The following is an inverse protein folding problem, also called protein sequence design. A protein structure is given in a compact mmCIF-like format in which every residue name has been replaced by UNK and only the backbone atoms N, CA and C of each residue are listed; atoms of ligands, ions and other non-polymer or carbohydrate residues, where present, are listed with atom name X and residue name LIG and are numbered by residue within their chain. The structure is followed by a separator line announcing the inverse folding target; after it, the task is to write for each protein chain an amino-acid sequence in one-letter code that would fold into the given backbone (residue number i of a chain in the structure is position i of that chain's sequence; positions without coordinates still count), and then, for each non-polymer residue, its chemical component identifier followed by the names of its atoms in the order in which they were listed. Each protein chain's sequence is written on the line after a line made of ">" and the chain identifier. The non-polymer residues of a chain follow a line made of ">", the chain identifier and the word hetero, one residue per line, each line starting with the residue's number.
data_IF_596874540055
#
_entry.id   IF_596874540055
#
_cell.length_a   1.000
_cell.length_b   1.000
_cell.length_c   1.000
_cell.angle_alpha   90.00
_cell.angle_beta   90.00
_cell.angle_gamma   90.00
#
_symmetry.space_group_name_H-M   'P 1'
#
loop_
_entity.id
_entity.type
_entity.pdbx_description
1 polymer ?
#
# COMPACT_ATOMS: atom_id res chain seq x y z
N UNK A 1 -11.29 -7.90 -11.03
CA UNK A 1 -9.88 -7.23 -11.27
C UNK A 1 -10.35 -6.03 -11.42
N UNK A 2 -10.09 -5.20 -10.75
CA UNK A 2 -9.98 -4.20 -11.18
C UNK A 2 -8.68 -3.20 -10.44
N UNK A 3 -7.83 -3.06 -11.17
CA UNK A 3 -6.32 -1.81 -10.64
C UNK A 3 -6.89 -0.56 -11.83
N UNK A 4 -6.16 0.59 -10.28
CA UNK A 4 -6.58 1.87 -10.75
C UNK A 4 -5.52 2.56 -11.46
N UNK A 5 -5.25 3.57 -12.24
CA UNK A 5 -4.50 4.09 -12.96
C UNK A 5 -2.76 4.34 -12.83
N UNK A 6 -2.69 4.28 -11.40
CA UNK A 6 -1.60 4.29 -10.88
C UNK A 6 -0.94 2.74 -10.10
N UNK A 7 -1.78 1.93 -10.23
CA UNK A 7 -1.63 0.79 -9.23
C UNK A 7 -0.64 -0.28 -9.82
N UNK A 8 -0.16 -0.69 -9.01
CA UNK A 8 1.31 -2.08 -9.56
C UNK A 8 1.39 -3.28 -8.48
N UNK A 9 1.14 -4.14 -8.87
CA UNK A 9 0.75 -5.03 -7.70
C UNK A 9 2.50 -6.40 -8.51
N UNK A 10 3.09 -5.84 -9.21
CA UNK A 10 4.24 -6.96 -9.84
C UNK A 10 3.68 -7.81 -10.78
N UNK A 11 4.55 -8.82 -11.34
CA UNK A 11 3.94 -9.86 -12.29
C UNK A 11 3.70 -10.77 -11.17
N UNK A 12 2.86 -11.64 -11.68
CA UNK A 12 2.37 -12.92 -11.05
C UNK A 12 2.79 -14.05 -11.80
N UNK A 13 3.72 -14.63 -11.77
CA UNK A 13 3.39 -15.57 -12.63
C UNK A 13 2.93 -17.44 -11.87
N UNK A 14 2.25 -18.06 -12.61
CA UNK A 14 2.05 -19.11 -12.35
C UNK A 14 1.65 -19.43 -10.73
N UNK A 15 0.98 -18.29 -10.27
CA UNK A 15 0.38 -17.40 -8.65
C UNK A 15 -0.85 -18.94 -8.14
N UNK A 16 -1.63 -19.46 -9.42
CA UNK A 16 -2.86 -20.05 -9.35
C UNK A 16 -3.86 -19.11 -8.26
N UNK A 17 -4.21 -18.04 -9.07
CA UNK A 17 -4.99 -16.92 -9.21
C UNK A 17 -6.25 -17.58 -9.90
N UNK A 18 -7.70 -17.32 -9.39
CA UNK A 18 -8.70 -18.39 -9.95
C UNK A 18 -9.82 -17.10 -9.85
N UNK A 19 -10.34 -17.10 -11.56
CA UNK A 19 -11.72 -16.19 -11.88
C UNK A 19 -12.65 -16.63 -11.90
N UNK A 20 -13.39 -17.54 -10.79
CA UNK A 20 -14.47 -18.13 -11.11
C UNK A 20 -16.10 -17.47 -10.81
N UNK A 21 -16.19 -16.13 -11.06
CA UNK A 21 -17.76 -15.88 -11.53
C UNK A 21 -17.32 -14.88 -12.63
N UNK A 22 -17.54 -15.66 -14.09
CA UNK A 22 -17.00 -15.19 -15.24
C UNK A 22 -18.33 -14.42 -16.13
N UNK A 23 -19.37 -14.10 -15.41
CA UNK A 23 -20.95 -13.83 -15.86
C UNK A 23 -21.01 -12.19 -16.39
N UNK A 24 -20.13 -11.09 -16.47
CA UNK A 24 -20.06 -10.06 -16.49
C UNK A 24 -19.06 -9.33 -16.99
N UNK A 25 -19.59 -8.15 -18.02
CA UNK A 25 -18.65 -7.34 -18.94
C UNK A 25 -17.30 -6.72 -18.18
N UNK A 26 -16.94 -7.43 -18.45
CA UNK A 26 -14.88 -7.12 -18.24
C UNK A 26 -14.88 -8.00 -16.64
N UNK A 27 -13.90 -8.54 -16.72
CA UNK A 27 -13.62 -9.58 -15.23
C UNK A 27 -12.28 -8.94 -14.90
N UNK A 28 -11.62 -8.37 -15.86
CA UNK A 28 -10.34 -7.31 -14.80
C UNK A 28 -10.19 -6.51 -15.87
N UNK A 29 -10.02 -5.24 -15.30
CA UNK A 29 -9.77 -4.04 -15.65
C UNK A 29 -8.54 -3.14 -15.41
N UNK A 30 -7.35 -2.93 -15.92
CA UNK A 30 -6.07 -1.97 -15.97
C UNK A 30 -6.00 -0.60 -16.19
N UNK A 31 -6.47 0.16 -15.31
CA UNK A 31 -6.90 1.74 -15.60
C UNK A 31 -5.62 2.24 -15.73
N UNK A 32 -4.35 1.44 -15.98
CA UNK A 32 -3.12 2.35 -16.32
C UNK A 32 -2.49 2.18 -17.31
N UNK A 33 -3.42 1.70 -18.75
CA UNK A 33 -3.16 0.93 -19.73
C UNK A 33 -1.48 -0.18 -19.89
N UNK A 34 -1.08 -0.39 -20.92
CA UNK A 34 -0.64 -1.14 -21.61
C UNK A 34 1.00 -1.23 -20.94
N UNK A 35 1.51 -0.03 -20.73
CA UNK A 35 3.03 0.17 -19.93
C UNK A 35 2.63 -0.40 -18.57
N UNK A 36 1.98 0.39 -17.77
CA UNK A 36 1.74 -0.29 -16.13
C UNK A 36 1.07 -1.77 -16.26
N UNK A 37 0.32 -2.22 -17.07
CA UNK A 37 -0.51 -3.37 -16.90
C UNK A 37 1.51 -4.41 -17.16
N UNK A 38 2.21 -3.73 -18.12
CA UNK A 38 3.36 -5.00 -17.97
C UNK A 38 3.73 -5.63 -17.04
N UNK A 39 3.88 -4.51 -15.95
CA UNK A 39 4.59 -4.69 -14.75
C UNK A 39 3.90 -4.82 -13.39
N UNK A 40 2.59 -5.52 -14.19
CA UNK A 40 1.43 -5.95 -13.21
C UNK A 40 1.04 -7.19 -13.98
N UNK A 41 1.87 -7.63 -14.71
CA UNK A 41 1.51 -8.80 -15.87
C UNK A 41 0.88 -10.26 -15.30
N UNK A 42 0.04 -10.92 -15.96
CA UNK A 42 0.02 -12.16 -14.92
C UNK A 42 0.30 -13.40 -16.28
N UNK A 43 0.92 -14.39 -15.82
CA UNK A 43 1.42 -15.38 -16.77
C UNK A 43 0.68 -16.48 -16.13
N UNK A 44 0.00 -17.42 -16.75
CA UNK A 44 -0.97 -18.38 -15.93
C UNK A 44 -1.34 -19.54 -17.07
N UNK A 45 -1.56 -20.83 -16.70
CA UNK A 45 -1.78 -21.65 -17.72
C UNK A 45 -3.34 -22.11 -17.64
N UNK A 46 -4.18 -21.51 -18.66
CA UNK A 46 -5.64 -21.55 -18.88
C UNK A 46 -5.89 -23.32 -19.03
N UNK A 47 -4.76 -24.22 -19.51
CA UNK A 47 -4.75 -25.71 -20.30
C UNK A 47 -4.58 -26.15 -18.58
N UNK A 48 -3.97 -26.11 -17.81
CA UNK A 48 -4.28 -26.90 -16.33
C UNK A 48 -5.33 -26.30 -15.42
N UNK A 49 -6.18 -24.87 -15.68
CA UNK A 49 -7.23 -24.71 -15.17
C UNK A 49 -7.58 -23.47 -15.88
N UNK A 50 -8.58 -23.65 -16.43
CA UNK A 50 -9.62 -22.38 -17.32
C UNK A 50 -9.99 -21.59 -16.56
N UNK A 51 -10.23 -21.47 -15.09
CA UNK A 51 -10.39 -20.36 -14.55
C UNK A 51 -9.12 -19.37 -13.88
N UNK A 52 -7.96 -20.09 -14.60
CA UNK A 52 -6.90 -18.70 -14.06
C UNK A 52 -6.93 -17.72 -15.18
N UNK A 53 -7.47 -17.70 -15.97
CA UNK A 53 -7.73 -16.85 -17.17
C UNK A 53 -8.80 -16.53 -17.08
N UNK A 54 -8.95 -14.94 -16.81
CA UNK A 54 -10.46 -14.19 -17.18
C UNK A 54 -11.26 -13.73 -18.38
N UNK A 55 -12.12 -14.18 -18.41
CA UNK A 55 -13.02 -13.75 -19.82
C UNK A 55 -12.85 -13.17 -20.68
N UNK A 56 -12.69 -11.59 -20.05
CA UNK A 56 -12.52 -10.28 -20.35
C UNK A 56 -11.62 -9.49 -19.73
N UNK A 57 -10.59 -8.92 -20.53
CA UNK A 57 -9.33 -8.60 -20.01
C UNK A 57 -9.15 -6.73 -20.37
N UNK A 58 -8.95 -6.39 -19.71
CA UNK A 58 -8.42 -4.83 -20.58
C UNK A 58 -7.14 -3.98 -19.50
N UNK A 59 -6.11 -3.85 -20.20
CA UNK A 59 -5.37 -3.76 -21.43
C UNK A 59 -5.10 -5.54 -22.14
N UNK A 60 -5.53 -5.35 -23.43
CA UNK A 60 -4.73 -7.17 -24.15
C UNK A 60 -4.04 -7.32 -23.58
N UNK A 61 -3.12 -8.26 -23.19
CA UNK A 61 -1.59 -8.84 -22.95
C UNK A 61 -1.48 -8.82 -21.53
N UNK A 62 -2.08 -8.09 -20.82
CA UNK A 62 -2.00 -8.22 -19.59
C UNK A 62 -2.01 -9.49 -18.86
N UNK A 63 -2.99 -10.39 -19.39
CA UNK A 63 -2.37 -11.88 -19.02
C UNK A 63 -2.41 -12.92 -20.06
N UNK A 64 -1.22 -13.31 -19.75
CA UNK A 64 -0.82 -14.09 -20.90
C UNK A 64 -1.15 -15.64 -20.74
N UNK A 65 -1.83 -16.15 -21.60
CA UNK A 65 -2.14 -17.83 -21.46
C UNK A 65 -0.37 -18.54 -21.88
N UNK A 66 0.43 -18.96 -20.94
CA UNK A 66 1.48 -20.03 -21.25
C UNK A 66 1.37 -21.07 -20.71
N UNK A 67 1.17 -22.39 -21.51
CA UNK A 67 1.14 -23.67 -20.63
C UNK A 67 2.86 -24.14 -19.96
N UNK A 68 2.57 -24.23 -19.24
CA UNK A 68 3.77 -24.96 -18.33
C UNK A 68 3.49 -26.24 -17.82
N UNK A 69 4.76 -27.01 -18.02
CA UNK A 69 4.64 -28.45 -17.72
C UNK A 69 4.57 -28.10 -16.15
N UNK A 70 4.99 -27.09 -15.33
CA UNK A 70 5.10 -27.28 -13.71
C UNK A 70 3.64 -26.86 -13.52
N UNK A 71 3.03 -27.78 -12.34
CA UNK A 71 1.59 -27.09 -11.74
C UNK A 71 2.01 -25.78 -11.46
N UNK A 72 0.93 -24.56 -11.41
CA UNK A 72 0.49 -23.68 -10.40
C UNK A 72 0.73 -23.77 -9.16
N UNK A 73 1.21 -22.84 -8.66
CA UNK A 73 1.12 -22.61 -6.96
C UNK A 73 -0.51 -23.13 -6.72
N UNK A 74 -0.69 -24.32 -5.55
CA UNK A 74 -1.94 -24.39 -4.70
C UNK A 74 -1.25 -23.98 -3.52
N UNK A 75 -2.65 -22.97 -2.41
CA UNK A 75 -2.33 -22.69 -1.66
C UNK A 75 -2.50 -24.14 -0.92
N UNK A 76 -1.27 -24.68 0.23
CA UNK A 76 -1.91 -25.63 1.16
C UNK A 76 -2.70 -24.95 2.04
N UNK A 77 -3.51 -25.85 2.49
CA UNK A 77 -4.31 -26.38 3.64
C UNK A 77 -3.71 -25.80 4.96
N UNK A 78 -2.45 -25.54 4.87
CA UNK A 78 -1.95 -26.22 6.80
C UNK A 78 -1.67 -24.28 7.25
N UNK A 79 -1.71 -24.58 8.64
CA UNK A 79 -1.63 -23.21 9.44
C UNK A 79 -0.77 -22.55 9.35
N UNK A 80 0.45 -21.97 8.59
CA UNK A 80 1.50 -21.45 8.19
C UNK A 80 1.31 -20.97 6.75
N UNK A 81 1.30 -19.55 6.74
CA UNK A 81 1.34 -19.06 5.43
C UNK A 81 2.74 -19.26 4.76
N UNK A 82 3.02 -19.96 4.04
CA UNK A 82 4.30 -20.81 3.41
C UNK A 82 5.30 -19.35 3.22
N UNK A 83 6.43 -19.51 3.13
CA UNK A 83 6.61 -17.99 2.60
C UNK A 83 7.42 -18.63 0.84
N UNK A 84 6.66 -18.02 0.28
CA UNK A 84 6.57 -18.65 -1.14
C UNK A 84 8.28 -18.71 -1.18
N UNK A 85 8.85 -19.68 -1.50
CA UNK A 85 9.97 -19.78 -2.86
C UNK A 85 10.11 -20.18 -4.17
N UNK A 86 8.84 -19.63 -4.47
CA UNK A 86 9.24 -18.91 -5.83
C UNK A 86 10.16 -18.19 -6.09
N UNK A 87 10.88 -18.56 -7.13
CA UNK A 87 11.85 -17.82 -8.01
C UNK A 87 11.42 -16.11 -8.21
N UNK A 88 11.16 -15.27 -7.00
CA UNK A 88 10.47 -13.92 -7.28
C UNK A 88 11.32 -13.66 -8.27
N UNK A 89 11.04 -13.40 -9.81
CA UNK A 89 12.25 -13.19 -10.93
C UNK A 89 12.56 -11.35 -10.44
N UNK A 90 11.78 -10.84 -9.34
CA UNK A 90 12.33 -9.28 -8.70
C UNK A 90 12.21 -8.29 -9.74
N UNK A 91 11.70 -8.46 -11.14
CA UNK A 91 11.64 -7.33 -12.58
C UNK A 91 11.49 -6.12 -11.46
N UNK A 92 9.76 -6.25 -11.34
CA UNK A 92 9.48 -4.76 -11.06
C UNK A 92 10.60 -4.37 -9.43
N UNK A 93 10.95 -5.09 -8.45
CA UNK A 93 11.71 -4.74 -7.53
C UNK A 93 13.24 -3.80 -8.46
N UNK A 94 13.83 -4.60 -9.58
CA UNK A 94 15.61 -4.03 -10.34
C UNK A 94 14.85 -2.33 -11.02
N UNK A 95 13.18 -2.60 -11.65
CA UNK A 95 13.03 -1.36 -12.25
C UNK A 95 12.85 -0.58 -10.90
N UNK A 96 12.29 -0.11 -10.03
CA UNK A 96 11.98 0.45 -8.77
C UNK A 96 13.46 0.41 -8.48
N UNK A 97 14.08 -0.36 -7.97
CA UNK A 97 15.90 0.33 -7.60
C UNK A 97 16.78 0.89 -8.61
N UNK A 98 16.36 0.49 -9.46
CA UNK A 98 17.25 1.86 -10.92
C UNK A 98 16.75 2.68 -11.09
N UNK A 99 15.15 2.75 -10.66
CA UNK A 99 14.47 4.27 -10.98
C UNK A 99 13.79 4.24 -12.30
N UNK A 100 13.66 3.11 -12.55
CA UNK A 100 13.21 2.64 -14.43
C UNK A 100 11.56 2.35 -14.69
N UNK A 101 10.78 2.17 -13.20
CA UNK A 101 9.20 2.21 -13.27
C UNK A 101 9.04 3.74 -14.38
N UNK A 102 8.03 3.60 -14.93
CA UNK A 102 7.66 4.91 -15.88
C UNK A 102 5.67 4.92 -16.20
N UNK A 103 5.20 5.63 -16.76
CA UNK A 103 3.96 5.95 -16.87
C UNK A 103 2.73 6.22 -15.63
N UNK A 104 3.04 6.81 -14.73
CA UNK A 104 1.98 7.93 -13.72
C UNK A 104 1.88 8.43 -14.10
N UNK A 105 0.79 9.04 -13.34
CA UNK A 105 0.68 10.44 -14.12
C UNK A 105 1.07 11.71 -12.69
N UNK A 106 1.74 10.67 -11.59
CA UNK A 106 2.28 11.50 -10.98
C UNK A 106 4.07 10.88 -10.40
N UNK A 107 4.67 10.82 -11.60
CA UNK A 107 5.84 10.23 -12.00
C UNK A 107 6.70 10.21 -10.72
N UNK A 108 7.07 11.36 -10.80
CA UNK A 108 8.33 11.86 -9.53
C UNK A 108 7.86 10.88 -8.19
N UNK A 109 6.37 11.01 -7.77
CA UNK A 109 6.35 11.16 -6.44
C UNK A 109 5.89 9.29 -6.06
N UNK A 110 5.00 8.57 -7.68
CA UNK A 110 5.00 7.00 -7.71
C UNK A 110 6.58 6.96 -7.57
N UNK A 111 7.75 6.86 -8.33
CA UNK A 111 8.62 6.60 -8.14
C UNK A 111 9.52 6.33 -6.74
N UNK A 112 9.19 8.00 -5.71
CA UNK A 112 9.88 8.06 -4.65
C UNK A 112 9.14 7.09 -3.55
N UNK A 113 7.89 6.99 -3.84
CA UNK A 113 7.01 6.13 -2.72
C UNK A 113 7.63 4.09 -3.03
N UNK A 114 7.50 4.30 -4.48
CA UNK A 114 7.89 2.59 -4.54
C UNK A 114 9.27 2.33 -4.65
N UNK A 115 10.24 3.61 -4.33
CA UNK A 115 11.70 2.76 -3.94
C UNK A 115 11.23 3.34 -2.26
N UNK A 116 10.72 4.05 -1.72
CA UNK A 116 10.70 4.40 -0.20
C UNK A 116 10.42 2.45 0.30
N UNK A 117 9.10 2.45 -0.53
CA UNK A 117 8.25 1.20 0.04
C UNK A 117 9.37 -0.20 -0.48
N UNK A 118 10.10 -0.23 -1.39
CA UNK A 118 11.56 -1.22 -1.69
C UNK A 118 12.41 -1.45 -0.56
N UNK A 119 12.77 -0.08 -0.25
CA UNK A 119 13.75 0.41 0.56
C UNK A 119 13.57 -0.43 2.17
N UNK A 120 12.12 -0.24 2.50
CA UNK A 120 11.33 -0.71 3.88
C UNK A 120 11.05 -2.49 4.11
N UNK A 121 10.77 -2.54 3.10
CA UNK A 121 10.87 -4.24 2.87
C UNK A 121 12.10 -4.82 3.05
N UNK A 122 13.43 -4.28 2.05
CA UNK A 122 14.58 -5.19 2.08
C UNK A 122 15.41 -4.98 3.50
N UNK A 123 14.74 -3.73 4.00
CA UNK A 123 15.46 -3.56 5.57
C UNK A 123 14.76 -4.43 6.73
N UNK A 124 13.92 -4.50 6.26
CA UNK A 124 13.02 -4.65 7.35
C UNK A 124 12.42 -6.47 7.82
N UNK A 125 12.04 -7.15 6.68
CA UNK A 125 12.09 -8.19 5.89
C UNK A 125 12.91 -9.63 5.74
N UNK A 126 14.13 -8.97 5.39
CA UNK A 126 15.37 -9.08 4.74
C UNK A 126 15.50 -8.78 3.41
N UNK A 127 16.79 -9.27 3.03
CA UNK A 127 16.83 -8.89 1.20
C UNK A 127 17.07 -10.11 0.66
N UNK A 128 16.34 -10.72 -0.25
CA UNK A 128 15.92 -11.63 -0.80
C UNK A 128 17.18 -11.83 -1.68
N UNK A 129 17.96 -10.89 -2.18
CA UNK A 129 18.41 -10.25 -3.01
C UNK A 129 20.58 -9.90 -2.72
N UNK A 130 19.97 -10.52 -1.60
CA UNK A 130 21.41 -10.08 -0.25
C UNK A 130 23.04 -10.28 -1.64
N UNK A 131 23.20 -11.14 -2.44
CA UNK A 131 24.27 -11.42 -3.10
C UNK A 131 24.02 -10.48 -4.88
N UNK A 132 23.13 -9.51 -4.79
CA UNK A 132 22.81 -8.85 -6.07
C UNK A 132 23.60 -7.64 -5.67
N UNK A 133 24.44 -7.32 -6.51
CA UNK A 133 24.88 -6.14 -6.29
C UNK A 133 24.37 -4.71 -6.88
N UNK A 134 23.06 -4.80 -8.01
CA UNK A 134 22.36 -3.69 -7.60
C UNK A 134 21.40 -3.21 -6.31
N UNK A 135 20.97 -4.63 -5.36
CA UNK A 135 20.03 -3.71 -4.42
C UNK A 135 21.05 -3.68 -3.29
N UNK A 136 21.85 -3.75 -3.17
CA UNK A 136 22.76 -3.68 -2.05
C UNK A 136 23.47 -2.11 -2.37
N UNK A 137 23.56 -1.75 -3.85
CA UNK A 137 24.04 -0.39 -4.23
C UNK A 137 23.08 0.53 -4.06
N UNK A 138 21.74 -0.39 -4.41
CA UNK A 138 20.61 1.00 -4.08
C UNK A 138 20.29 1.08 -2.66
N UNK A 139 20.40 -0.14 -1.69
CA UNK A 139 20.36 0.47 0.23
C UNK A 139 21.58 1.48 0.30
N UNK A 140 22.62 1.48 -0.11
CA UNK A 140 23.67 2.23 0.06
C UNK A 140 23.37 3.78 -0.23
N UNK A 141 22.90 3.68 -1.48
CA UNK A 141 22.98 5.03 -2.08
C UNK A 141 21.69 5.81 -1.69
N UNK A 142 20.60 4.84 -1.35
CA UNK A 142 19.41 6.10 -0.73
C UNK A 142 19.36 6.18 0.80
N UNK A 143 20.41 4.93 1.31
CA UNK A 143 20.55 5.28 2.73
C UNK A 143 20.69 7.52 3.08
N UNK A 144 21.29 7.92 2.43
CA UNK A 144 21.30 9.20 2.86
C UNK A 144 20.42 10.13 2.32
N UNK A 145 19.44 9.53 1.57
CA UNK A 145 18.60 10.52 0.53
C UNK A 145 17.31 10.78 1.43
N UNK A 146 16.21 11.37 0.51
CA UNK A 146 14.67 11.36 1.47
C UNK A 146 14.23 9.89 1.29
N UNK A 147 14.13 9.19 0.36
CA UNK A 147 13.99 7.62 0.14
C UNK A 147 14.18 6.41 1.58
N UNK A 148 15.53 6.62 2.12
CA UNK A 148 16.41 5.69 3.07
C UNK A 148 15.95 6.26 4.28
N UNK A 149 15.81 7.76 4.21
CA UNK A 149 15.65 8.73 5.99
C UNK A 149 13.98 8.19 6.29
N UNK A 150 12.83 8.73 5.25
CA UNK A 150 11.61 8.70 5.02
C UNK A 150 11.43 7.26 5.58
N UNK A 151 12.05 6.13 4.53
CA UNK A 151 11.67 4.64 4.58
C UNK A 151 12.31 4.53 6.42
N UNK A 152 13.57 4.68 7.06
CA UNK A 152 14.08 4.42 8.64
C UNK A 152 12.90 4.88 9.67
N UNK A 153 12.25 6.44 9.04
CA UNK A 153 11.33 6.67 10.32
C UNK A 153 10.59 6.17 10.24
N UNK A 154 9.81 5.57 9.18
CA UNK A 154 8.08 4.92 8.88
C UNK A 154 8.38 3.62 9.74
N UNK A 155 9.73 2.80 9.96
CA UNK A 155 10.16 1.53 10.18
C UNK A 155 10.40 1.87 11.84
N UNK A 156 11.26 2.76 12.09
CA UNK A 156 11.27 3.59 13.56
C UNK A 156 9.86 3.65 14.20
N UNK A 157 8.94 4.08 13.35
CA UNK A 157 7.52 4.28 13.72
C UNK A 157 6.68 3.36 14.20
N UNK A 158 6.78 2.04 12.96
CA UNK A 158 6.42 1.15 13.19
C UNK A 158 6.80 0.28 14.67
N UNK A 159 7.69 0.33 14.69
CA UNK A 159 7.94 -0.43 15.98
C UNK A 159 7.76 -0.10 17.57
N UNK A 160 7.23 1.36 17.25
CA UNK A 160 6.97 2.00 18.32
C UNK A 160 5.99 0.84 19.60
N UNK A 161 4.67 0.18 18.76
CA UNK A 161 4.02 -0.74 19.77
C UNK A 161 4.62 -2.08 19.49
N UNK A 162 5.35 -2.50 19.10
CA UNK A 162 6.52 -3.69 19.41
C UNK A 162 6.69 -3.95 20.83
N UNK A 163 6.23 -4.38 21.57
CA UNK A 163 6.43 -5.42 23.05
C UNK A 163 7.67 -6.64 22.86
N UNK A 164 8.66 -6.40 23.82
CA UNK A 164 9.32 -7.58 23.75
C UNK A 164 8.60 -8.95 24.01
N UNK A 165 9.11 -10.26 23.37
CA UNK A 165 8.52 -11.44 23.74
C UNK A 165 9.06 -11.60 25.24
N UNK A 166 10.01 -11.04 25.87
CA UNK A 166 10.50 -11.85 27.51
C UNK A 166 9.17 -10.28 28.05
N UNK A 167 8.58 -9.58 27.54
CA UNK A 167 7.59 -8.65 28.44
C UNK A 167 6.33 -9.20 28.33
N UNK A 168 5.89 -9.71 26.65
CA UNK A 168 4.48 -10.55 26.53
C UNK A 168 4.28 -11.89 27.64
N UNK A 169 5.50 -12.88 27.33
CA UNK A 169 5.55 -13.91 28.63
C UNK A 169 5.85 -13.46 29.90
N UNK A 170 6.29 -12.57 30.46
CA UNK A 170 6.01 -12.48 31.23
C UNK A 170 4.57 -11.48 32.07
N UNK A 171 3.87 -11.01 31.33
CA UNK A 171 2.29 -10.76 31.12
C UNK A 171 1.89 -11.59 31.48
N UNK A 172 1.93 -12.92 30.73
CA UNK A 172 0.72 -13.75 30.25
C UNK A 172 1.01 -14.58 31.70
N UNK A 173 2.34 -14.76 32.10
CA UNK A 173 2.49 -15.65 33.13
C UNK A 173 1.86 -15.25 34.45
N UNK A 174 1.82 -13.83 34.49
CA UNK A 174 1.22 -12.91 35.57
C UNK A 174 -0.26 -13.12 35.48
N UNK A 175 -1.05 -12.89 34.23
CA UNK A 175 -2.09 -12.82 34.23
C UNK A 175 -2.66 -14.32 34.69
N UNK A 176 -1.82 -15.55 34.06
CA UNK A 176 -2.27 -16.65 34.25
C UNK A 176 -2.51 -17.05 35.84
N UNK A 177 -1.43 -16.46 36.64
CA UNK A 177 -1.12 -16.90 38.18
C UNK A 177 -2.02 -16.33 38.43
N UNK A 178 -2.68 -14.90 38.54
CA UNK A 178 -3.46 -14.28 38.97
C UNK A 178 -4.83 -14.43 38.79
N UNK A 179 -5.50 -15.97 37.65
CA UNK A 179 -6.39 -16.53 37.09
C UNK A 179 -6.77 -17.36 37.94
N UNK A 180 -5.53 -18.12 38.44
CA UNK A 180 -5.73 -19.27 39.32
C UNK A 180 -5.50 -18.79 40.60
N UNK A 181 -5.03 -17.70 41.39
CA UNK A 181 -5.19 -17.27 42.55
C UNK A 181 -6.81 -16.40 43.42
N UNK A 182 -7.32 -16.45 42.31
CA UNK A 182 -8.96 -16.08 42.31
C UNK A 182 -9.60 -17.13 42.22
N UNK A 183 -9.44 -18.12 41.16
CA UNK A 183 -10.12 -19.30 41.34
C UNK A 183 -9.91 -20.14 43.01
N UNK A 184 -8.50 -20.27 43.27
CA UNK A 184 -8.54 -20.55 44.61
C UNK A 184 -9.28 -19.54 45.28
N UNK A 185 -9.30 -18.44 45.78
CA UNK A 185 -9.61 -17.30 46.30
C UNK A 185 -10.99 -17.77 46.62
N UNK A 186 -12.11 -17.98 45.56
CA UNK A 186 -13.27 -17.94 45.28
C UNK A 186 -13.52 -19.60 46.14
N UNK A 187 -12.52 -20.71 45.70
CA UNK A 187 -12.98 -21.70 46.63
C UNK A 187 -12.48 -21.78 47.95
N UNK A 188 -11.58 -20.91 48.61
CA UNK A 188 -11.44 -21.19 50.00
C UNK A 188 -12.72 -20.15 50.26
N UNK A 189 -13.39 -18.89 49.88
CA UNK A 189 -14.70 -18.68 50.32
C UNK A 189 -15.91 -19.27 50.65
N UNK A 190 -15.98 -20.44 49.54
CA UNK A 190 -16.93 -21.28 49.88
C UNK A 190 -16.19 -22.06 50.90
N UNK A 191 -15.36 -22.42 50.87
CA UNK A 191 -15.15 -23.21 52.55
C UNK A 191 -15.51 -22.61 53.51
N UNK A 192 -15.20 -20.92 53.53
CA UNK A 192 -15.63 -20.55 54.48
C UNK A 192 -17.17 -20.37 55.14
N UNK A 193 -17.55 -20.01 54.19
CA UNK A 193 -19.39 -20.20 54.19
C UNK A 193 -19.83 -21.54 54.58
N UNK A 194 -19.25 -22.84 54.54
CA UNK A 194 -19.63 -23.66 55.38
C UNK A 194 -19.96 -23.79 56.74
N UNK A 195 -21.40 -24.56 56.63
CA UNK A 195 -21.42 -25.00 58.46
C UNK A 195 -20.61 -25.35 58.93
N UNK A 196 -20.66 -25.26 60.48
CA UNK A 196 -20.10 -26.43 61.15
C UNK A 196 -18.30 -26.43 60.88
N UNK A 197 -17.63 -25.74 60.49
CA UNK A 197 -16.21 -24.76 60.91
C UNK A 197 -15.59 -25.18 62.44
N UNK A 198 -14.78 -25.72 62.56
CA UNK A 198 -13.67 -25.72 63.95
C UNK A 198 -13.16 -24.12 63.90
N UNK A 199 -12.71 -23.87 64.83
CA UNK A 199 -12.01 -22.90 65.22
C UNK A 199 -10.79 -22.57 64.92
N UNK A 200 -10.23 -23.92 64.93
CA UNK A 200 -9.01 -23.82 63.96
C UNK A 200 -9.10 -23.95 62.70
N UNK A 201 -9.62 -24.62 61.72
CA UNK A 201 -9.63 -24.64 60.57
C UNK A 201 -10.28 -23.23 59.65
N UNK A 202 -11.04 -22.59 60.75
CA UNK A 202 -11.60 -21.20 60.16
C UNK A 202 -10.02 -20.52 60.53
N UNK A 203 -9.26 -20.19 61.57
CA UNK A 203 -8.12 -19.54 61.77
C UNK A 203 -7.27 -19.86 60.24
N UNK A 204 -7.04 -21.33 59.84
CA UNK A 204 -6.15 -21.73 58.98
C UNK A 204 -6.57 -20.77 57.34
N UNK A 205 -8.09 -20.62 57.24
CA UNK A 205 -8.91 -20.27 55.67
C UNK A 205 -8.67 -18.90 55.62
N UNK A 206 -8.36 -18.19 57.11
CA UNK A 206 -8.29 -16.78 57.21
C UNK A 206 -7.26 -16.36 56.15
N UNK A 207 -5.80 -17.28 56.87
CA UNK A 207 -5.22 -17.03 56.70
C UNK A 207 -4.37 -17.01 55.04
N UNK A 208 -4.78 -18.06 54.53
CA UNK A 208 -5.19 -18.76 53.17
C UNK A 208 -5.69 -17.44 52.12
N UNK A 209 -6.76 -17.03 52.81
CA UNK A 209 -7.48 -16.19 52.10
C UNK A 209 -6.64 -14.59 51.96
N UNK A 210 -6.07 -14.31 53.24
CA UNK A 210 -5.54 -13.00 53.09
C UNK A 210 -4.32 -13.02 52.53
N UNK A 211 -3.49 -14.25 52.34
CA UNK A 211 -1.88 -14.46 51.45
C UNK A 211 -2.44 -14.43 50.12
N UNK A 212 -3.66 -14.98 49.73
CA UNK A 212 -4.39 -15.14 47.88
C UNK A 212 -4.60 -13.43 47.78
N UNK A 213 -5.08 -12.78 48.75
CA UNK A 213 -5.90 -11.40 48.34
C UNK A 213 -4.28 -10.51 48.54
N UNK A 214 -3.19 -10.74 48.62
CA UNK A 214 -1.53 -10.08 48.96
C UNK A 214 -1.07 -10.44 47.80
N UNK A 215 -1.07 -11.69 47.56
CA UNK A 215 -0.48 -11.96 46.19
C UNK A 215 -1.33 -11.56 44.67
N UNK A 216 -2.62 -11.50 44.98
CA UNK A 216 -3.34 -10.71 43.70
C UNK A 216 -3.15 -9.34 43.76
N UNK A 217 -2.72 -8.67 44.85
CA UNK A 217 -2.30 -6.89 45.01
C UNK A 217 -1.26 -7.08 44.27
N UNK A 218 -0.30 -7.68 44.57
CA UNK A 218 1.20 -7.92 44.40
C UNK A 218 1.35 -7.94 42.78
N UNK A 219 0.60 -8.71 42.23
CA UNK A 219 0.45 -9.17 40.63
C UNK A 219 -0.02 -8.15 39.78
N UNK A 220 -0.96 -7.48 40.40
CA UNK A 220 -2.29 -6.05 39.61
C UNK A 220 -1.04 -4.97 40.07
N UNK A 221 -0.15 -5.06 40.89
CA UNK A 221 0.88 -3.91 41.06
C UNK A 221 2.24 -4.20 40.08
N UNK A 222 2.82 -5.28 39.79
CA UNK A 222 3.31 -6.16 38.75
C UNK A 222 2.83 -5.28 37.65
N UNK A 223 1.46 -5.82 37.08
CA UNK A 223 1.14 -5.43 35.67
C UNK A 223 0.92 -4.12 35.09
N UNK A 224 0.69 -3.52 36.35
CA UNK A 224 0.42 -2.05 36.22
C UNK A 224 1.99 -1.53 35.80
N UNK A 225 3.22 -1.99 36.69
CA UNK A 225 4.43 -1.51 36.24
C UNK A 225 4.92 -1.25 35.29
N UNK A 226 4.64 -3.20 34.75
CA UNK A 226 5.19 -3.23 33.57
C UNK A 226 4.28 -2.24 32.24
N UNK A 227 3.13 -2.25 32.64
CA UNK A 227 1.86 -1.16 31.69
C UNK A 227 3.02 0.11 31.86
N UNK A 228 3.34 0.67 33.07
CA UNK A 228 3.62 2.20 32.73
C UNK A 228 5.47 2.12 32.48
N UNK A 229 6.34 0.44 32.17
CA UNK A 229 7.37 0.52 31.72
C UNK A 229 7.29 0.63 30.16
N UNK A 230 6.02 0.33 29.40
CA UNK A 230 6.07 -0.28 28.11
C UNK A 230 5.61 1.34 27.54
N UNK A 231 4.54 2.58 28.47
CA UNK A 231 4.46 3.25 28.34
C UNK A 231 5.77 4.30 28.03
N UNK A 232 6.78 4.18 28.99
CA UNK A 232 7.79 4.97 29.47
C UNK A 232 9.11 4.92 28.00
N UNK A 233 8.87 3.85 27.86
CA UNK A 233 9.68 3.16 26.92
C UNK A 233 9.34 3.72 25.23
N UNK A 234 8.01 3.67 24.76
CA UNK A 234 7.28 4.10 23.89
C UNK A 234 7.32 5.48 23.74
N UNK A 235 7.42 6.45 24.49
CA UNK A 235 7.32 7.77 24.54
C UNK A 235 8.74 8.19 24.58
N UNK A 236 9.65 7.77 25.01
CA UNK A 236 10.91 8.25 24.39
C UNK A 236 11.23 7.60 23.48
N UNK A 237 11.10 6.44 22.26
CA UNK A 237 11.15 6.24 21.52
C UNK A 237 10.86 7.33 20.28
N UNK A 238 9.18 7.44 20.69
CA UNK A 238 8.38 8.97 19.88
C UNK A 238 9.25 9.80 19.88
N UNK A 239 9.61 10.60 20.58
CA UNK A 239 10.21 11.69 20.90
C UNK A 239 11.76 11.45 20.39
N UNK A 240 12.63 10.47 20.27
CA UNK A 240 13.68 10.33 19.27
C UNK A 240 13.31 10.24 18.00
N UNK A 241 12.21 9.23 17.76
CA UNK A 241 11.87 9.31 15.90
C UNK A 241 11.35 11.42 15.64
N UNK A 242 10.67 12.12 16.82
CA UNK A 242 10.60 13.36 16.56
C UNK A 242 11.22 14.05 16.58
N UNK A 243 12.53 14.31 16.86
CA UNK A 243 14.19 14.68 16.66
C UNK A 243 14.28 14.10 15.36
N UNK A 244 14.65 12.93 14.92
CA UNK A 244 14.98 12.31 13.34
C UNK A 244 14.02 12.98 12.54
N UNK A 245 12.66 13.08 12.55
CA UNK A 245 11.77 13.56 11.37
C UNK A 245 11.56 14.98 11.56
N UNK A 246 12.26 16.04 11.92
CA UNK A 246 12.29 17.23 12.49
C UNK A 246 13.86 17.42 11.57
N UNK A 247 14.98 16.45 11.76
CA UNK A 247 15.55 16.37 10.85
C UNK A 247 15.83 16.39 9.63
N UNK A 248 14.04 15.76 9.00
CA UNK A 248 14.52 15.46 7.27
C UNK A 248 14.33 16.47 7.18
N UNK A 249 15.67 17.08 5.49
CA UNK A 249 14.98 17.60 4.55
C UNK A 249 14.05 17.42 3.50
N UNK A 250 13.92 17.87 2.77
CA UNK A 250 12.56 17.34 1.91
C UNK A 250 12.04 18.77 1.14
N UNK A 251 11.36 18.79 -0.05
CA UNK A 251 10.80 20.22 -0.17
C UNK A 251 9.48 19.89 -1.13
N UNK A 252 9.22 18.75 -1.66
CA UNK A 252 8.12 18.21 -2.40
C UNK A 252 7.04 17.96 -1.61
N UNK A 253 5.74 18.23 -1.94
CA UNK A 253 4.98 18.01 -0.99
C UNK A 253 4.32 17.45 -0.61
N UNK A 254 5.01 15.65 -0.82
CA UNK A 254 4.39 14.83 0.01
C UNK A 254 5.48 14.42 1.21
N UNK A 255 6.85 15.00 0.81
CA UNK A 255 7.84 15.14 1.67
C UNK A 255 7.54 15.74 3.00
N UNK A 256 6.72 17.25 2.71
CA UNK A 256 6.56 18.25 3.54
C UNK A 256 5.15 17.66 4.71
N UNK A 257 4.15 17.00 3.80
CA UNK A 257 3.03 16.35 4.17
C UNK A 257 2.97 15.30 5.24
N UNK A 258 3.78 14.35 4.52
CA UNK A 258 4.39 13.16 5.53
C UNK A 258 5.20 13.29 6.90
N UNK A 259 5.95 14.53 6.93
CA UNK A 259 7.21 15.11 7.82
C UNK A 259 5.88 16.11 9.15
N UNK A 260 5.02 16.82 8.86
CA UNK A 260 3.67 17.30 8.88
C UNK A 260 2.93 15.88 10.10
N UNK A 261 2.25 15.35 9.55
CA UNK A 261 1.68 14.35 9.85
C UNK A 261 2.53 13.31 10.76
N UNK A 262 3.58 13.05 10.77
CA UNK A 262 4.67 12.02 11.40
C UNK A 262 4.66 12.62 12.95
N UNK A 263 5.03 14.56 12.36
CA UNK A 263 4.98 15.25 13.45
C UNK A 263 3.86 15.25 14.51
N UNK A 264 2.16 15.41 14.46
CA UNK A 264 1.31 15.31 14.94
C UNK A 264 0.80 14.15 15.53
N UNK A 265 1.43 13.16 14.67
CA UNK A 265 1.68 11.49 15.37
C UNK A 265 2.30 11.20 16.53
N UNK A 266 3.54 11.39 16.22
CA UNK A 266 4.76 11.65 17.50
C UNK A 266 4.26 11.96 18.80
N UNK A 267 4.10 13.17 18.19
CA UNK A 267 3.11 14.13 19.88
C UNK A 267 1.68 14.07 20.02
N UNK A 268 1.09 12.58 19.66
CA UNK A 268 -0.27 12.35 19.66
C UNK A 268 -0.59 10.82 20.74
N UNK A 269 -1.11 10.57 19.45
CA UNK A 269 -1.90 8.82 19.23
C UNK A 269 -0.31 8.19 19.66
N UNK A 270 0.55 8.28 18.98
CA UNK A 270 2.00 7.46 19.45
C UNK A 270 2.33 7.31 21.38
N UNK A 271 1.89 8.45 21.91
CA UNK A 271 1.84 8.42 22.96
C UNK A 271 0.83 8.39 23.93
N UNK A 272 -0.51 7.84 23.28
CA UNK A 272 -1.43 7.96 24.23
C UNK A 272 -2.37 9.04 24.37
N UNK A 273 -2.08 10.22 23.61
CA UNK A 273 -3.29 11.57 23.65
C UNK A 273 -3.76 11.45 22.31
N UNK A 274 -5.08 11.65 22.90
CA UNK A 274 -6.11 11.47 22.25
C UNK A 274 -6.61 12.54 21.85
N UNK A 275 -6.28 13.77 22.14
CA UNK A 275 -6.68 14.95 21.64
C UNK A 275 -5.62 16.00 21.14
N UNK A 276 -6.62 16.45 19.61
CA UNK A 276 -5.22 17.66 18.92
C UNK A 276 -5.81 18.68 19.66
N UNK A 277 -4.64 19.93 19.43
CA UNK A 277 -4.42 21.10 19.21
C UNK A 277 -5.57 21.96 18.36
N UNK A 278 -6.01 23.28 18.08
CA UNK A 278 -6.42 23.84 17.35
C UNK A 278 -5.83 23.89 15.91
N UNK A 279 -4.12 23.91 15.91
CA UNK A 279 -3.52 23.71 14.80
C UNK A 279 -3.06 22.94 14.35
N UNK A 280 -2.98 21.29 14.84
CA UNK A 280 -2.51 20.22 14.70
C UNK A 280 -4.15 19.77 13.98
N UNK A 281 -5.02 19.62 14.23
CA UNK A 281 -6.57 19.40 13.14
C UNK A 281 -6.83 20.23 12.37
N UNK A 282 -5.94 21.51 12.52
CA UNK A 282 -6.45 22.31 11.08
C UNK A 282 -5.38 21.49 9.98
N UNK A 283 -4.13 21.18 10.42
CA UNK A 283 -2.73 20.81 9.42
C UNK A 283 -3.39 19.59 8.96
N UNK A 284 -4.08 18.66 9.61
CA UNK A 284 -4.30 17.52 9.44
C UNK A 284 -5.47 17.52 8.15
N UNK A 285 -6.73 18.49 8.50
CA UNK A 285 -8.20 18.30 7.48
C UNK A 285 -7.44 18.93 6.43
N UNK A 286 -6.22 19.57 6.16
CA UNK A 286 -5.47 20.03 5.19
C UNK A 286 -5.13 19.55 4.36
N UNK A 287 -4.56 18.49 4.86
CA UNK A 287 -3.55 16.88 4.24
C UNK A 287 -4.56 16.04 3.93
N UNK A 288 -5.76 15.62 4.71
CA UNK A 288 -6.44 15.15 4.46
C UNK A 288 -6.77 15.59 3.19
N UNK A 289 -8.11 16.56 2.79
CA UNK A 289 -8.35 16.97 1.88
C UNK A 289 -7.19 17.07 0.31
N UNK A 290 -6.48 16.49 0.82
CA UNK A 290 -4.98 16.45 -0.44
C UNK A 290 -5.28 15.06 -1.36
N UNK A 291 -4.97 14.82 -2.06
CA UNK A 291 -4.89 13.94 -2.97
C UNK A 291 -3.69 12.60 -2.79
N UNK A 292 -4.25 11.62 -2.64
CA UNK A 292 -3.57 10.23 -1.75
C UNK A 292 -3.00 9.75 -2.70
N UNK A 293 -3.60 10.21 -4.66
CA UNK A 293 -2.66 9.45 -5.59
C UNK A 293 -1.15 10.69 -5.73
N UNK A 294 -1.19 11.86 -5.16
CA UNK A 294 -0.07 12.70 -5.02
C UNK A 294 1.17 13.25 -3.94
N UNK A 295 0.01 13.13 -2.74
CA UNK A 295 0.66 13.05 -1.43
C UNK A 295 0.54 11.91 -0.84
N UNK A 296 0.14 10.79 -1.20
CA UNK A 296 0.42 9.44 -0.79
C UNK A 296 -0.53 9.45 0.55
N UNK A 297 0.24 8.32 1.66
CA UNK A 297 -0.01 7.82 2.25
C UNK A 297 -0.20 9.07 3.77
N UNK A 298 0.60 10.22 3.50
CA UNK A 298 0.39 11.02 4.75
C UNK A 298 -1.14 11.69 4.55
N UNK A 299 -1.72 11.29 3.23
CA UNK A 299 -3.33 11.82 3.51
C UNK A 299 -4.13 11.17 4.02
N UNK A 300 -3.84 9.55 3.80
CA UNK A 300 -4.29 8.69 4.29
C UNK A 300 -4.00 8.71 5.86
N UNK A 301 -3.28 9.10 6.23
CA UNK A 301 -3.01 8.73 7.35
C UNK A 301 -3.44 9.56 8.45
N UNK A 302 -3.61 11.33 7.81
CA UNK A 302 -4.23 12.27 8.57
C UNK A 302 -5.81 11.66 8.88
N UNK A 303 -6.26 10.98 7.74
CA UNK A 303 -7.68 10.74 7.55
C UNK A 303 -7.95 9.72 8.81
N UNK A 304 -6.72 9.04 8.67
CA UNK A 304 -7.31 8.12 10.00
C UNK A 304 -7.08 8.46 11.53
N UNK A 305 -5.96 9.52 11.64
CA UNK A 305 -5.77 10.16 12.90
C UNK A 305 -6.69 10.95 13.11
N UNK A 306 -7.23 11.61 12.25
CA UNK A 306 -8.95 12.75 12.27
C UNK A 306 -10.21 11.70 13.14
N UNK A 307 -9.71 10.74 11.66
CA UNK A 307 -10.98 9.37 12.82
C UNK A 307 -11.10 8.90 13.79
N UNK A 308 -9.63 8.81 13.82
CA UNK A 308 -9.41 8.02 15.61
C UNK A 308 -10.10 9.06 17.02
N UNK A 309 -9.40 10.46 16.53
CA UNK A 309 -9.33 11.06 17.89
C UNK A 309 -11.03 11.65 17.28
N UNK A 310 -12.10 12.12 16.30
CA UNK A 310 -12.82 12.44 16.50
C UNK A 310 -14.01 11.34 16.81
N UNK A 311 -13.74 10.02 16.93
CA UNK A 311 -14.54 8.76 16.48
C UNK A 311 -15.40 9.08 15.27
N UNK A 312 -15.19 9.89 14.60
CA UNK A 312 -16.50 9.76 13.18
C UNK A 312 -15.44 9.78 11.75
N UNK A 313 -15.72 8.95 10.69
CA UNK A 313 -14.85 8.79 9.53
C UNK A 313 -15.67 10.11 8.54
N UNK A 314 -14.57 10.74 8.44
CA UNK A 314 -14.23 11.88 7.38
C UNK A 314 -14.91 11.46 6.15
N UNK A 315 -15.64 12.48 5.52
CA UNK A 315 -16.16 12.21 4.01
C UNK A 315 -14.99 12.96 3.22
N UNK A 316 -14.58 12.15 2.43
CA UNK A 316 -13.31 13.26 1.41
C UNK A 316 -13.59 12.21 -0.76
N UNK A 317 -14.11 13.38 -1.11
CA UNK A 317 -13.84 13.02 -2.27
C UNK A 317 -12.48 13.22 -3.23
N UNK A 318 -11.99 11.78 -3.15
CA UNK A 318 -10.87 11.83 -4.00
C UNK A 318 -11.03 12.11 -5.63
N UNK A 319 -12.38 12.43 -6.07
CA UNK A 319 -12.08 12.96 -7.56
C UNK A 319 -11.88 13.94 -7.80
N UNK A 320 -12.89 15.07 -6.36
CA UNK A 320 -12.12 15.79 -6.89
C UNK A 320 -10.63 16.29 -6.43
N UNK A 321 -10.07 15.74 -5.41
CA UNK A 321 -8.95 16.29 -4.91
C UNK A 321 -7.96 15.50 -5.74
N UNK A 322 -8.27 14.69 -6.47
CA UNK A 322 -7.17 13.98 -7.55
C UNK A 322 -7.61 14.40 -8.82
N UNK A 323 -8.47 15.17 -9.16
CA UNK A 323 -8.83 15.69 -10.63
C UNK A 323 -8.16 16.79 -10.98
N UNK A 324 -6.92 17.25 -10.36
CA UNK A 324 -5.54 17.70 -10.65
C UNK A 324 -4.43 17.13 -10.80
N UNK A 325 -4.54 15.95 -10.15
CA UNK A 325 -3.47 14.37 -10.64
C UNK A 325 -3.13 13.79 -11.46
N UNK A 326 -4.62 13.65 -12.26
CA UNK A 326 -4.59 13.39 -13.49
C UNK A 326 -3.72 14.41 -14.33
N UNK A 327 -2.79 14.45 -14.52
CA UNK A 327 -2.11 15.28 -14.97
C UNK A 327 -2.86 15.39 -16.62
N UNK A 328 -3.26 16.54 -16.92
CA UNK A 328 -3.96 16.34 -18.34
C UNK A 328 -3.07 16.74 -19.24
N UNK A 329 -2.19 15.80 -19.40
CA UNK A 329 -1.06 16.00 -20.05
C UNK A 329 -0.34 17.71 -19.92
N UNK A 330 0.38 17.31 -18.88
CA UNK A 330 1.62 18.23 -19.18
C UNK A 330 1.95 18.46 -20.63
N UNK A 331 1.49 19.52 -21.25
CA UNK A 331 2.15 20.61 -22.27
C UNK A 331 3.69 20.74 -21.49
N UNK A 332 4.38 20.00 -21.37
CA UNK A 332 6.04 20.26 -21.80
C UNK A 332 6.06 21.48 -22.74
N UNK A 333 5.89 22.44 -22.68
CA UNK A 333 6.47 23.74 -23.60
C UNK A 333 7.81 23.10 -24.33
N UNK A 334 7.28 21.84 -25.25
CA UNK A 334 8.23 21.43 -25.91
C UNK A 334 8.74 22.46 -26.92
N UNK A 335 9.66 23.13 -27.18
CA UNK A 335 10.15 23.67 -28.06
C UNK A 335 9.52 23.24 -29.51
N UNK A 336 9.10 24.25 -30.39
CA UNK A 336 8.53 23.94 -31.56
C UNK A 336 9.70 23.33 -32.66
N UNK A 337 9.93 21.92 -32.20
CA UNK A 337 10.08 20.95 -32.81
C UNK A 337 8.80 20.19 -33.44
N UNK A 338 8.92 20.34 -34.84
CA UNK A 338 7.77 20.53 -35.97
C UNK A 338 7.16 18.30 -36.10
N UNK A 339 6.05 18.47 -34.68
CA UNK A 339 5.51 17.14 -34.93
C UNK A 339 4.96 17.03 -35.61
N UNK A 340 4.43 15.49 -36.33
CA UNK A 340 3.87 15.47 -37.08
C UNK A 340 2.21 14.79 -36.14
N UNK A 341 1.45 16.09 -36.07
CA UNK A 341 -0.18 15.14 -35.79
C UNK A 341 -1.15 15.10 -36.91
N UNK A 342 -1.81 13.72 -36.39
CA UNK A 342 -2.96 13.40 -37.14
C UNK A 342 -3.96 13.37 -36.25
N UNK A 343 -5.28 14.19 -36.45
CA UNK A 343 -6.52 13.90 -35.44
C UNK A 343 -7.77 13.20 -36.72
N UNK A 344 -8.10 12.26 -36.04
CA UNK A 344 -9.47 11.55 -36.45
C UNK A 344 -10.76 11.73 -35.71
N UNK A 345 -11.90 12.10 -36.41
CA UNK A 345 -13.16 12.64 -35.65
C UNK A 345 -14.15 12.76 -36.57
N UNK A 346 -15.64 12.32 -36.31
CA UNK A 346 -16.19 11.88 -35.20
C UNK A 346 -15.04 10.27 -34.92
N UNK A 347 -14.85 9.36 -34.56
CA UNK A 347 -14.90 8.07 -34.26
C UNK A 347 -15.52 7.36 -33.06
N UNK A 348 -16.21 6.83 -33.57
CA UNK A 348 -17.29 6.23 -34.43
C UNK A 348 -17.69 7.06 -35.63
N UNK A 349 -17.21 7.15 -36.74
CA UNK A 349 -17.42 8.15 -37.76
C UNK A 349 -19.33 7.15 -38.31
N UNK A 350 -20.54 8.53 -38.51
CA UNK A 350 -21.63 7.86 -39.11
C UNK A 350 -21.96 7.86 -40.74
N UNK A 351 -21.31 9.19 -41.26
CA UNK A 351 -21.21 9.30 -42.46
C UNK A 351 -20.13 10.07 -43.00
N UNK A 352 -19.50 10.92 -42.14
CA UNK A 352 -18.15 11.64 -42.59
C UNK A 352 -17.16 11.15 -41.49
N UNK A 353 -15.82 11.08 -41.66
CA UNK A 353 -14.45 10.73 -41.17
C UNK A 353 -13.82 12.14 -41.59
N UNK A 354 -13.38 12.76 -40.56
CA UNK A 354 -12.75 13.88 -40.82
C UNK A 354 -11.10 13.44 -40.37
N UNK A 355 -10.25 13.75 -40.95
CA UNK A 355 -8.85 13.84 -40.71
C UNK A 355 -7.90 15.00 -41.08
N UNK A 356 -7.61 15.56 -39.84
CA UNK A 356 -6.83 16.57 -39.67
C UNK A 356 -5.29 16.77 -39.18
N UNK A 357 -4.29 16.92 -40.00
CA UNK A 357 -3.20 16.66 -40.39
C UNK A 357 -2.18 17.80 -40.51
N UNK A 358 -0.93 17.81 -39.55
CA UNK A 358 0.10 18.50 -39.66
C UNK A 358 1.25 18.19 -39.59
N UNK A 359 1.96 18.07 -40.60
CA UNK A 359 3.11 16.96 -40.61
C UNK A 359 4.20 17.63 -41.45
N UNK A 360 5.58 16.92 -41.02
CA UNK A 360 6.68 17.61 -41.71
C UNK A 360 6.98 17.75 -43.21
N UNK A 361 6.77 16.91 -43.41
CA UNK A 361 6.61 16.36 -45.60
C UNK A 361 5.40 16.29 -46.09
N UNK A 362 5.50 16.21 -47.48
CA UNK A 362 4.06 15.48 -47.68
C UNK A 362 4.19 14.41 -47.66
N UNK A 363 2.76 13.88 -47.68
CA UNK A 363 2.91 12.52 -47.00
C UNK A 363 1.61 11.94 -48.05
N UNK A 364 1.45 10.76 -47.60
CA UNK A 364 0.12 10.13 -48.11
C UNK A 364 -0.75 9.61 -47.14
N UNK A 365 -1.91 9.44 -47.32
CA UNK A 365 -3.10 8.96 -46.64
C UNK A 365 -3.59 7.57 -46.88
N UNK A 366 -3.54 6.18 -46.11
CA UNK A 366 -3.82 5.12 -46.39
C UNK A 366 -4.67 4.55 -45.01
N UNK A 367 -5.76 3.74 -45.32
CA UNK A 367 -6.94 3.33 -44.96
C UNK A 367 -6.74 2.01 -44.66
N UNK A 368 -7.20 1.12 -43.81
CA UNK A 368 -6.43 -0.01 -43.67
C UNK A 368 -8.16 -0.77 -43.11
N UNK A 369 -8.64 -1.86 -43.41
CA UNK A 369 -9.43 -2.90 -43.11
C UNK A 369 -9.40 -3.32 -41.70
N UNK A 370 -9.97 -3.92 -40.40
CA UNK A 370 -9.83 -4.93 -39.60
C UNK A 370 -8.83 -6.43 -40.16
N UNK A 371 -8.70 -6.00 -41.08
CA UNK A 371 -7.90 -7.67 -41.51
C UNK A 371 -6.83 -7.02 -42.30
N UNK A 372 -6.26 -5.96 -42.38
CA UNK A 372 -5.03 -5.56 -42.82
C UNK A 372 -5.12 -4.77 -44.25
N UNK A 373 -6.58 -5.37 -45.15
CA UNK A 373 -6.74 -5.38 -46.39
C UNK A 373 -6.59 -3.47 -46.57
N UNK A 374 -6.04 -2.68 -47.62
CA UNK A 374 -5.94 -1.09 -48.12
C UNK A 374 -7.49 -1.05 -48.45
N UNK A 375 -8.17 -0.29 -47.81
CA UNK A 375 -9.35 0.60 -47.98
C UNK A 375 -9.28 1.78 -49.17
N UNK A 376 -8.42 2.88 -48.90
CA UNK A 376 -8.21 3.67 -49.55
C UNK A 376 -6.93 4.31 -49.06
N UNK A 377 -6.55 5.12 -50.21
CA UNK A 377 -5.09 5.80 -50.28
C UNK A 377 -5.30 7.28 -51.16
N UNK A 378 -5.16 8.34 -50.88
CA UNK A 378 -4.95 9.62 -51.33
C UNK A 378 -3.56 10.62 -50.68
N UNK A 379 -2.92 11.25 -51.66
CA UNK A 379 -2.03 12.15 -51.34
C UNK A 379 -2.74 13.16 -50.41
N UNK A 380 -1.74 13.48 -49.33
CA UNK A 380 -2.38 14.95 -48.74
C UNK A 380 -2.06 16.31 -48.96
N UNK A 381 -2.49 17.27 -49.18
CA UNK A 381 -2.38 18.41 -49.76
C UNK A 381 -1.65 19.30 -48.90
N UNK A 382 -0.07 19.57 -49.28
CA UNK A 382 0.56 19.96 -48.05
C UNK A 382 0.92 19.23 -46.83
N UNK A 383 1.98 19.94 -46.41
CA UNK A 383 2.36 19.66 -45.08
C UNK A 383 1.18 20.08 -43.69
N UNK A 384 -0.19 20.74 -43.78
CA UNK A 384 -1.03 20.81 -42.91
C UNK A 384 -2.07 20.97 -43.85
N UNK A 385 -3.48 20.64 -43.52
CA UNK A 385 -4.51 20.28 -44.11
C UNK A 385 -5.82 19.40 -43.28
N UNK A 386 -6.80 19.57 -43.63
CA UNK A 386 -7.97 18.81 -43.69
C UNK A 386 -8.71 17.73 -44.81
N UNK A 387 -8.49 16.51 -44.33
CA UNK A 387 -9.06 15.75 -45.46
C UNK A 387 -10.26 15.08 -44.72
N UNK A 388 -11.45 15.31 -45.88
CA UNK A 388 -12.76 14.15 -45.51
C UNK A 388 -13.28 13.57 -46.20
N UNK A 389 -13.34 12.50 -45.71
CA UNK A 389 -13.35 10.95 -46.51
C UNK A 389 -15.32 10.93 -45.91
N UNK A 390 -16.13 10.64 -47.35
CA UNK A 390 -17.06 9.71 -46.67
C UNK A 390 -17.59 8.34 -46.64
N UNK A 391 -18.36 7.91 -45.83
CA UNK A 391 -18.17 6.38 -45.37
C UNK A 391 -19.32 6.73 -46.25
N UNK A 392 -19.44 6.07 -47.59
CA UNK A 392 -20.48 5.58 -47.84
C UNK A 392 -21.02 3.83 -47.22
N UNK A 393 -22.48 3.73 -47.34
CA UNK A 393 -22.98 3.02 -46.60
C UNK A 393 -22.71 1.57 -47.52
#
# INVERSE_FOLDING_TARGET
>A
LLLGSNALIGQQENTGNRWTNAGGATTALHQGGFLLSDYSKFIVDANENAEYLPNLTDPFGWFQDVSDPATSYVCQTEIACPVPSLAYQGNLDRLIAKGEISGFANQDFSLWLAQKRLYERLSSEGNPYGSDTLFVSFLSTKENTSVGKFASLQLGIRDLFDISAGTLTTIDTTESSMADNLELLATVEQQFAATGLSSQDSAVLAIKRADLRNQIAQQDSTLNDHIAAIQSSRNSAAQTLLNQNANLGGTDSWEINEKSVNTIYLQTVAQGIDTLTAQQQSDLEAIAAMCPLADGEAVLRARGILALVSGEYGTYDDVVGCSNSQERNKEESLSAATRNEVRVYPNPANSELRVQYSLAEASTFSLYNAMGQLIEQQPLSGTSGTMVLHTSQ
#
